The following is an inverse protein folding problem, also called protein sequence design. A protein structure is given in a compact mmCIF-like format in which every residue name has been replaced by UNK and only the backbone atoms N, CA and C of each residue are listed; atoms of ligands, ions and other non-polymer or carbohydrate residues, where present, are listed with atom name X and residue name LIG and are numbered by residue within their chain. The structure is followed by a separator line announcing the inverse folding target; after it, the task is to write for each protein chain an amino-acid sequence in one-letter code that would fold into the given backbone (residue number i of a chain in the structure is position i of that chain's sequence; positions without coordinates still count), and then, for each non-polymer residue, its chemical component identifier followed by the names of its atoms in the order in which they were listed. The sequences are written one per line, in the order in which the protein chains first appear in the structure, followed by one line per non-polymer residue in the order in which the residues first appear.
data_IF_797374128648
#
_entry.id   IF_797374128648
#
_cell.length_a   1.000
_cell.length_b   1.000
_cell.length_c   1.000
_cell.angle_alpha   90.00
_cell.angle_beta   90.00
_cell.angle_gamma   90.00
#
_symmetry.space_group_name_H-M   'P 1'
#
loop_
_entity.id
_entity.type
_entity.pdbx_description
1 polymer ?
#
# COMPACT_ATOMS: atom_id res chain seq x y z
N UNK A 1 51.97 -50.62 -20.03
CA UNK A 1 51.50 -49.49 -20.20
C UNK A 1 50.89 -49.13 -21.45
N UNK A 2 50.00 -50.06 -21.87
CA UNK A 2 48.43 -50.45 -22.36
C UNK A 2 47.90 -49.54 -23.25
N UNK A 3 47.39 -49.61 -24.50
CA UNK A 3 46.58 -49.03 -25.17
C UNK A 3 45.13 -48.88 -24.85
N UNK A 4 44.87 -49.28 -23.71
CA UNK A 4 43.67 -49.16 -22.35
C UNK A 4 43.54 -47.43 -22.14
N UNK A 5 44.95 -47.15 -21.43
CA UNK A 5 44.66 -45.80 -21.14
C UNK A 5 44.70 -44.73 -21.98
N UNK A 6 45.26 -45.03 -23.68
CA UNK A 6 45.03 -43.77 -24.42
C UNK A 6 43.87 -43.87 -24.92
N UNK A 7 42.97 -45.22 -25.30
CA UNK A 7 41.62 -44.90 -25.25
C UNK A 7 40.57 -44.21 -23.95
N UNK A 8 41.08 -44.39 -22.91
CA UNK A 8 40.37 -43.89 -22.17
C UNK A 8 40.40 -42.27 -21.76
N UNK A 9 41.86 -42.05 -22.27
CA UNK A 9 41.87 -40.25 -22.27
C UNK A 9 41.56 -40.20 -23.38
N UNK A 10 41.42 -40.47 -24.30
CA UNK A 10 40.16 -39.92 -25.80
C UNK A 10 39.10 -39.75 -25.03
N UNK A 11 38.65 -41.00 -24.85
CA UNK A 11 37.29 -40.47 -24.21
C UNK A 11 36.80 -39.52 -23.20
N UNK A 12 37.63 -39.10 -22.21
CA UNK A 12 37.78 -38.27 -21.19
C UNK A 12 37.77 -36.89 -21.79
N UNK A 13 38.13 -36.85 -22.95
CA UNK A 13 38.26 -35.48 -23.76
C UNK A 13 37.26 -35.22 -24.59
N UNK A 14 36.97 -36.36 -25.00
CA UNK A 14 35.10 -36.68 -25.81
C UNK A 14 34.34 -35.81 -25.09
N UNK A 15 34.04 -36.38 -23.91
CA UNK A 15 33.20 -36.13 -22.51
C UNK A 15 33.49 -34.88 -22.57
N UNK A 16 34.45 -34.33 -22.35
CA UNK A 16 34.33 -32.95 -21.90
C UNK A 16 33.96 -31.85 -23.30
N UNK A 17 34.41 -32.49 -24.55
CA UNK A 17 34.34 -31.92 -25.44
C UNK A 17 32.16 -31.62 -25.67
N UNK A 18 32.16 -32.83 -24.81
CA UNK A 18 30.21 -32.87 -25.43
C UNK A 18 30.16 -31.60 -23.87
N UNK A 19 30.53 -32.13 -23.11
CA UNK A 19 29.77 -30.99 -21.94
C UNK A 19 29.54 -29.64 -22.57
N UNK A 20 30.54 -29.38 -22.94
CA UNK A 20 30.83 -27.58 -23.57
C UNK A 20 30.27 -27.16 -24.11
N UNK A 21 29.67 -28.73 -25.10
CA UNK A 21 28.53 -28.33 -26.19
C UNK A 21 27.26 -28.03 -25.72
N UNK A 22 27.18 -28.61 -24.72
CA UNK A 22 25.84 -28.69 -24.02
C UNK A 22 26.06 -27.57 -23.23
N UNK A 23 26.35 -26.78 -22.48
CA UNK A 23 26.32 -25.43 -22.05
C UNK A 23 26.02 -24.40 -23.20
N UNK A 24 27.06 -24.96 -24.17
CA UNK A 24 26.81 -23.75 -25.27
C UNK A 24 25.27 -23.58 -26.23
N UNK A 25 24.88 -25.07 -26.11
CA UNK A 25 23.49 -25.48 -26.46
C UNK A 25 22.66 -24.85 -25.58
N UNK A 26 22.66 -25.03 -24.34
CA UNK A 26 21.66 -24.20 -23.52
C UNK A 26 21.38 -22.58 -23.32
N UNK A 27 22.30 -22.02 -23.60
CA UNK A 27 22.86 -20.36 -24.11
C UNK A 27 21.77 -20.18 -24.76
N UNK A 28 22.43 -20.93 -26.24
CA UNK A 28 21.40 -20.63 -27.32
C UNK A 28 20.05 -20.70 -27.41
N UNK A 29 19.58 -22.05 -26.69
CA UNK A 29 18.31 -22.03 -26.17
C UNK A 29 17.50 -20.91 -25.62
N UNK A 30 17.91 -20.42 -24.30
CA UNK A 30 18.10 -19.54 -23.87
C UNK A 30 17.51 -18.44 -24.33
N UNK A 31 18.45 -17.99 -25.30
CA UNK A 31 18.60 -16.66 -26.23
C UNK A 31 17.20 -16.68 -27.58
N UNK A 32 16.84 -17.93 -28.36
CA UNK A 32 16.10 -18.43 -28.83
C UNK A 32 14.64 -18.35 -28.13
N UNK A 33 14.67 -18.77 -27.07
CA UNK A 33 13.43 -18.65 -26.41
C UNK A 33 13.13 -17.79 -25.82
N UNK A 34 13.57 -16.18 -25.30
CA UNK A 34 13.85 -15.42 -25.18
C UNK A 34 13.21 -14.20 -26.41
N UNK A 35 13.72 -14.26 -27.51
CA UNK A 35 13.30 -14.15 -28.94
C UNK A 35 11.75 -14.71 -29.32
N UNK A 36 12.15 -15.92 -29.24
CA UNK A 36 10.15 -16.35 -29.36
C UNK A 36 9.26 -15.75 -28.59
N UNK A 37 9.23 -15.49 -27.15
CA UNK A 37 8.65 -14.59 -26.08
C UNK A 37 8.35 -13.24 -26.39
N UNK A 38 9.22 -12.35 -26.92
CA UNK A 38 9.33 -10.86 -27.51
C UNK A 38 8.21 -11.23 -29.02
N UNK A 39 8.79 -12.19 -29.77
CA UNK A 39 8.16 -11.95 -30.95
C UNK A 39 6.59 -12.60 -30.35
N UNK A 40 6.52 -13.64 -29.90
CA UNK A 40 4.81 -14.09 -29.41
C UNK A 40 3.93 -12.36 -28.71
N UNK A 41 4.78 -11.79 -28.10
CA UNK A 41 3.95 -10.19 -27.71
C UNK A 41 3.96 -9.42 -28.89
N UNK A 42 4.85 -9.67 -29.81
CA UNK A 42 4.34 -8.66 -30.98
C UNK A 42 3.41 -9.22 -31.74
N UNK A 43 3.56 -10.60 -32.28
CA UNK A 43 2.19 -11.21 -33.06
C UNK A 43 1.26 -11.64 -32.51
N UNK A 44 0.90 -11.47 -31.19
CA UNK A 44 -0.27 -12.12 -30.22
C UNK A 44 -0.58 -10.34 -30.03
N UNK A 45 -0.18 -9.30 -30.23
CA UNK A 45 -0.49 -8.04 -29.71
C UNK A 45 -0.39 -7.82 -28.43
N UNK A 46 -0.32 -6.79 -28.02
CA UNK A 46 -0.92 -6.03 -26.78
C UNK A 46 -2.32 -6.24 -26.74
N UNK A 47 -3.19 -6.52 -26.09
CA UNK A 47 -4.39 -6.88 -26.31
C UNK A 47 -5.04 -5.20 -25.19
N UNK A 48 -3.55 -4.30 -26.22
CA UNK A 48 -4.57 -2.66 -26.68
C UNK A 48 -5.26 -3.21 -27.34
N UNK A 49 -6.78 -2.33 -27.13
CA UNK A 49 -7.77 -2.32 -28.01
C UNK A 49 -7.89 -2.63 -29.39
N UNK A 50 -8.22 -3.64 -30.39
CA UNK A 50 -8.60 -3.90 -31.43
C UNK A 50 -9.30 -2.46 -31.77
N UNK A 51 -8.51 -1.08 -32.70
CA UNK A 51 -9.43 -0.03 -33.06
C UNK A 51 -9.82 -1.30 -34.40
N UNK A 52 -10.92 -2.02 -34.49
CA UNK A 52 -11.67 -2.19 -35.71
C UNK A 52 -11.62 -0.77 -36.53
N UNK A 53 -10.63 -0.81 -37.87
CA UNK A 53 -10.75 0.22 -38.94
C UNK A 53 -12.64 0.58 -38.46
N UNK A 54 -12.65 2.11 -38.39
CA UNK A 54 -13.70 2.95 -37.89
C UNK A 54 -14.73 2.42 -39.33
N UNK A 55 -16.20 2.22 -39.22
CA UNK A 55 -16.65 1.91 -40.24
C UNK A 55 -17.29 3.29 -40.63
N UNK A 56 -16.64 4.53 -39.74
CA UNK A 56 -17.16 6.07 -39.63
C UNK A 56 -16.82 6.34 -41.04
N UNK A 57 -16.10 6.15 -42.22
CA UNK A 57 -15.77 6.73 -43.32
C UNK A 57 -16.77 6.33 -44.42
N UNK A 58 -18.31 4.99 -44.03
CA UNK A 58 -18.79 5.05 -45.03
C UNK A 58 -20.35 5.31 -44.42
N UNK A 59 -20.51 5.85 -43.24
CA UNK A 59 -21.86 5.80 -43.24
C UNK A 59 -22.63 7.45 -42.79
N UNK A 60 -23.86 7.59 -43.04
CA UNK A 60 -24.38 9.34 -43.25
C UNK A 60 -24.35 9.59 -41.93
N UNK A 61 -24.28 10.54 -41.78
CA UNK A 61 -24.40 11.20 -40.31
C UNK A 61 -25.64 10.76 -39.04
N UNK A 62 -27.08 10.70 -39.85
CA UNK A 62 -27.88 9.62 -39.24
C UNK A 62 -28.18 8.34 -38.92
N UNK A 63 -26.82 7.60 -39.58
CA UNK A 63 -26.76 6.34 -38.97
C UNK A 63 -25.41 6.29 -37.76
N UNK A 64 -24.64 7.10 -38.18
CA UNK A 64 -23.98 7.02 -36.45
C UNK A 64 -24.58 7.36 -35.49
N UNK A 65 -25.54 8.33 -35.39
CA UNK A 65 -26.14 8.96 -34.19
C UNK A 65 -26.89 7.83 -33.35
N UNK A 66 -27.33 6.75 -34.45
CA UNK A 66 -28.62 5.97 -34.12
C UNK A 66 -28.14 4.92 -33.75
N UNK A 67 -26.57 4.33 -34.48
CA UNK A 67 -25.65 3.57 -33.70
C UNK A 67 -24.96 3.90 -32.31
N UNK A 68 -25.04 5.00 -32.30
CA UNK A 68 -24.17 5.84 -30.66
C UNK A 68 -25.63 5.60 -29.93
N UNK A 69 -27.28 5.85 -29.72
CA UNK A 69 -27.75 5.69 -29.53
C UNK A 69 -27.94 4.34 -28.54
N UNK A 70 -28.01 3.68 -29.66
CA UNK A 70 -28.65 2.14 -29.84
C UNK A 70 -26.88 1.40 -28.86
N UNK A 71 -25.60 2.02 -29.05
CA UNK A 71 -24.65 1.06 -28.16
C UNK A 71 -24.86 2.03 -26.38
N UNK A 72 -25.34 3.05 -26.82
CA UNK A 72 -26.13 3.80 -25.03
C UNK A 72 -26.41 3.17 -24.07
N UNK A 73 -28.11 2.71 -25.14
CA UNK A 73 -28.91 1.57 -24.58
C UNK A 73 -28.59 0.16 -24.08
N UNK A 74 -27.33 0.20 -24.93
CA UNK A 74 -27.13 -1.40 -25.02
C UNK A 74 -26.20 -1.65 -23.41
N UNK A 75 -24.79 0.14 -23.30
CA UNK A 75 -24.66 0.19 -22.03
C UNK A 75 -25.38 0.29 -20.70
N UNK A 76 -27.05 1.06 -20.64
CA UNK A 76 -27.55 1.20 -19.97
C UNK A 76 -28.14 -0.55 -19.68
N UNK A 77 -28.39 -1.17 -20.61
CA UNK A 77 -29.16 -2.49 -20.47
C UNK A 77 -28.20 -3.38 -19.68
N UNK A 78 -26.69 -3.30 -19.60
CA UNK A 78 -25.69 -4.06 -18.85
C UNK A 78 -25.76 -3.36 -17.68
N UNK A 79 -26.53 -3.89 -16.82
CA UNK A 79 -26.61 -3.72 -14.96
C UNK A 79 -25.40 -4.30 -14.72
N UNK A 80 -24.69 -3.43 -13.89
CA UNK A 80 -23.58 -4.30 -12.93
C UNK A 80 -24.23 -5.44 -12.28
N UNK A 81 -23.86 -6.92 -13.02
CA UNK A 81 -23.69 -8.29 -12.48
C UNK A 81 -24.23 -8.86 -10.92
N UNK A 82 -25.42 -7.95 -10.43
CA UNK A 82 -25.42 -8.03 -9.14
C UNK A 82 -24.65 -7.64 -7.90
N UNK A 83 -22.94 -6.99 -8.51
CA UNK A 83 -22.18 -7.07 -7.90
C UNK A 83 -22.60 -5.84 -7.05
N UNK A 84 -22.89 -6.34 -5.43
CA UNK A 84 -22.95 -5.37 -4.43
C UNK A 84 -21.92 -4.33 -3.84
N UNK A 85 -21.80 -3.20 -3.66
CA UNK A 85 -20.75 -2.70 -3.28
C UNK A 85 -20.26 -3.19 -1.81
N UNK A 86 -18.47 -3.06 -1.75
CA UNK A 86 -18.26 -3.44 -0.55
C UNK A 86 -18.27 -1.90 0.66
N UNK A 87 -18.60 -2.41 2.05
CA UNK A 87 -19.39 -1.91 2.69
C UNK A 87 -17.94 -1.58 4.11
N UNK A 88 -17.86 -0.60 4.14
CA UNK A 88 -16.69 -0.33 5.44
C UNK A 88 -17.31 0.01 6.84
N UNK A 89 -17.91 -0.83 7.98
CA UNK A 89 -18.37 -0.26 8.83
C UNK A 89 -17.48 -0.06 10.33
N UNK A 90 -16.67 -0.31 9.84
CA UNK A 90 -15.60 -0.27 11.05
C UNK A 90 -15.09 1.34 11.15
N UNK A 91 -15.23 2.45 10.31
CA UNK A 91 -14.57 3.38 9.74
C UNK A 91 -15.67 4.76 10.54
N UNK A 92 -15.18 5.37 11.14
CA UNK A 92 -15.86 6.83 11.20
C UNK A 92 -17.04 7.27 10.75
N UNK A 93 -18.07 7.32 10.39
CA UNK A 93 -19.07 7.97 9.62
C UNK A 93 -19.63 9.04 9.69
N UNK A 94 -19.68 10.17 8.83
CA UNK A 94 -19.83 11.48 8.84
C UNK A 94 -21.13 11.87 7.96
N UNK A 95 -22.33 12.13 8.22
CA UNK A 95 -23.40 12.15 7.57
C UNK A 95 -23.59 13.59 7.01
N UNK A 96 -23.44 13.80 6.01
CA UNK A 96 -23.97 15.29 4.98
C UNK A 96 -25.13 14.72 4.16
N UNK A 97 -26.06 15.48 4.47
CA UNK A 97 -27.23 16.17 3.98
C UNK A 97 -27.19 17.10 2.83
N UNK A 98 -27.21 16.59 1.53
CA UNK A 98 -26.98 17.25 0.55
C UNK A 98 -28.71 17.60 -0.26
N UNK A 99 -29.34 18.82 0.08
CA UNK A 99 -30.47 19.36 -0.72
C UNK A 99 -30.47 19.85 -1.61
N UNK A 100 -31.56 20.00 -2.36
CA UNK A 100 -31.00 20.63 -4.08
C UNK A 100 -30.83 21.99 -3.54
N UNK A 101 -30.10 22.85 -4.43
CA UNK A 101 -29.97 23.45 -4.24
C UNK A 101 -30.91 25.05 -5.04
N UNK A 102 -32.20 25.26 -4.20
CA UNK A 102 -33.25 26.16 -4.23
C UNK A 102 -33.39 27.13 -2.96
N UNK A 103 -34.58 27.86 -2.85
CA UNK A 103 -34.58 28.78 -2.07
C UNK A 103 -35.25 28.28 -1.08
N UNK A 104 -34.62 28.64 0.28
CA UNK A 104 -34.87 28.10 1.57
C UNK A 104 -36.06 28.26 2.38
N UNK A 105 -37.23 29.23 1.73
CA UNK A 105 -38.67 29.03 2.16
C UNK A 105 -39.36 27.93 1.21
N UNK A 106 -38.76 28.18 0.14
CA UNK A 106 -39.63 27.02 -0.85
C UNK A 106 -39.58 25.65 -0.43
N UNK A 107 -38.02 25.39 -0.20
CA UNK A 107 -37.80 23.91 0.52
C UNK A 107 -38.60 23.73 1.82
N UNK A 108 -38.51 24.79 2.46
CA UNK A 108 -39.50 24.30 4.22
C UNK A 108 -41.31 23.68 3.30
N UNK A 109 -41.57 24.40 2.49
CA UNK A 109 -42.88 23.75 1.70
C UNK A 109 -43.03 22.48 1.04
N UNK A 110 -41.86 21.88 0.93
CA UNK A 110 -41.57 20.64 -0.12
C UNK A 110 -41.45 19.86 1.11
N UNK A 111 -42.11 18.68 0.61
CA UNK A 111 -42.16 17.37 1.10
C UNK A 111 -40.91 16.72 0.17
N UNK A 112 -39.89 15.83 1.47
CA UNK A 112 -38.94 14.81 1.44
C UNK A 112 -39.31 13.83 0.61
N UNK A 113 -39.48 13.41 -0.61
CA UNK A 113 -40.32 12.17 -1.26
C UNK A 113 -39.36 11.26 -1.13
N UNK A 114 -37.97 10.97 -1.06
CA UNK A 114 -37.01 9.62 -0.58
C UNK A 114 -35.33 10.40 -0.86
N UNK A 115 -35.10 9.22 0.14
CA UNK A 115 -33.38 9.90 0.26
C UNK A 115 -32.06 8.88 -0.71
N UNK A 116 -31.43 9.11 -1.67
CA UNK A 116 -30.56 7.98 -2.16
C UNK A 116 -29.41 8.23 -1.32
N UNK A 117 -28.43 7.28 -0.77
CA UNK A 117 -27.53 7.18 0.35
C UNK A 117 -26.46 7.44 -0.87
N UNK A 118 -25.50 7.89 -0.93
CA UNK A 118 -23.41 7.97 -1.92
C UNK A 118 -23.00 7.63 -0.61
N UNK A 119 -22.13 7.36 -0.55
CA UNK A 119 -20.83 6.62 0.21
C UNK A 119 -19.56 7.02 -0.40
N UNK A 120 -18.97 7.68 0.02
CA UNK A 120 -17.40 8.31 -0.33
C UNK A 120 -16.68 8.17 0.73
N UNK A 121 -15.42 7.07 0.42
CA UNK A 121 -14.82 7.07 1.47
C UNK A 121 -13.29 8.06 1.02
N UNK A 122 -12.86 9.14 1.46
CA UNK A 122 -11.53 10.08 1.62
C UNK A 122 -10.55 9.18 2.94
N UNK A 123 -9.46 9.80 2.37
CA UNK A 123 -7.96 9.22 2.81
C UNK A 123 -7.57 10.76 3.35
N UNK A 124 -7.58 10.88 4.92
CA UNK A 124 -6.67 11.87 5.64
C UNK A 124 -4.98 11.18 5.18
N UNK A 125 -3.94 11.80 5.14
CA UNK A 125 -2.93 11.57 5.37
C UNK A 125 -2.38 11.37 7.08
N UNK A 126 -1.57 11.01 7.21
CA UNK A 126 -0.75 11.18 8.49
C UNK A 126 -0.77 12.87 9.44
N UNK A 127 -1.36 12.62 10.61
CA UNK A 127 -1.54 13.84 11.16
C UNK A 127 -0.89 13.90 12.13
N UNK A 128 0.49 14.93 12.30
CA UNK A 128 1.17 14.95 13.48
C UNK A 128 0.78 16.44 14.39
N UNK A 129 0.53 16.43 15.74
CA UNK A 129 0.14 17.36 16.59
C UNK A 129 1.39 17.23 17.66
N UNK A 130 1.87 18.86 17.73
CA UNK A 130 2.39 19.13 18.66
C UNK A 130 1.90 19.59 19.77
N UNK A 131 1.63 19.04 21.29
CA UNK A 131 1.27 19.14 22.51
C UNK A 131 2.12 20.13 23.13
N UNK A 132 1.92 21.53 23.45
CA UNK A 132 3.14 22.10 24.61
C UNK A 132 2.68 22.26 25.73
N UNK A 133 3.10 21.65 26.52
CA UNK A 133 2.73 21.95 28.01
C UNK A 133 3.24 23.03 28.94
N UNK A 134 2.67 23.80 29.28
CA UNK A 134 3.32 24.80 30.70
C UNK A 134 3.23 24.65 31.46
N UNK A 135 4.31 24.12 32.18
CA UNK A 135 4.41 23.80 33.26
C UNK A 135 4.30 24.67 34.65
N UNK A 136 3.67 25.05 35.30
CA UNK A 136 3.83 26.32 35.83
C UNK A 136 4.40 25.65 37.72
N UNK A 137 4.89 26.69 38.39
CA UNK A 137 4.95 26.42 39.56
C UNK A 137 4.65 27.70 40.20
N UNK A 138 3.96 27.71 41.52
CA UNK A 138 3.15 28.48 42.14
C UNK A 138 3.77 28.39 43.31
N UNK A 139 3.52 29.49 43.97
CA UNK A 139 4.85 29.69 45.39
C UNK A 139 3.38 30.48 46.48
N UNK A 140 3.38 30.14 47.70
CA UNK A 140 2.98 30.95 48.88
C UNK A 140 4.07 32.13 49.15
N UNK A 141 5.11 32.28 49.21
CA UNK A 141 6.44 33.19 49.31
C UNK A 141 7.31 32.29 50.53
N UNK A 142 7.37 31.03 50.67
CA UNK A 142 7.64 30.18 51.66
C UNK A 142 8.19 28.66 51.55
N UNK A 143 7.24 28.34 50.11
CA UNK A 143 7.30 27.00 49.56
C UNK A 143 6.59 26.84 48.62
N UNK A 144 7.45 26.23 47.37
CA UNK A 144 7.15 26.01 45.76
C UNK A 144 6.75 24.98 45.97
N UNK A 145 5.55 24.90 44.82
CA UNK A 145 4.57 24.09 44.45
C UNK A 145 4.81 23.75 43.00
N UNK A 146 5.48 22.74 42.66
CA UNK A 146 6.03 22.59 41.12
C UNK A 146 4.68 21.60 40.34
N UNK A 147 3.89 21.78 39.26
CA UNK A 147 3.50 21.21 38.41
C UNK A 147 3.90 19.96 38.05
N UNK A 148 3.24 18.74 37.92
CA UNK A 148 3.54 18.01 37.41
C UNK A 148 3.87 17.62 35.96
N UNK A 149 5.33 16.91 35.75
CA UNK A 149 5.31 16.70 34.21
C UNK A 149 4.73 15.32 33.98
N UNK A 150 4.03 15.86 32.78
CA UNK A 150 3.53 14.38 32.06
C UNK A 150 4.15 13.36 31.92
N UNK A 151 4.07 11.68 31.94
CA UNK A 151 4.53 10.45 31.34
C UNK A 151 5.10 10.90 30.24
N UNK A 152 6.27 10.50 29.93
CA UNK A 152 6.84 10.11 28.65
C UNK A 152 6.82 8.88 28.23
N UNK A 153 7.29 8.16 27.45
CA UNK A 153 7.55 6.76 26.77
C UNK A 153 8.88 6.34 27.15
N UNK A 154 9.75 7.54 26.43
CA UNK A 154 11.57 7.57 26.90
C UNK A 154 11.75 8.38 27.74
N UNK A 155 12.77 8.15 28.46
CA UNK A 155 12.97 9.30 29.44
C UNK A 155 14.07 10.27 28.29
N UNK A 156 13.28 11.92 28.44
CA UNK A 156 14.02 13.05 27.95
C UNK A 156 13.32 13.20 26.57
N UNK A 157 12.46 11.56 26.51
CA UNK A 157 12.09 12.06 24.67
C UNK A 157 10.74 13.08 24.61
N UNK A 158 10.81 13.73 23.47
CA UNK A 158 9.85 14.86 23.01
C UNK A 158 8.56 13.82 22.34
N UNK A 159 8.88 12.74 22.12
CA UNK A 159 7.98 11.70 21.42
C UNK A 159 6.83 11.08 21.69
N UNK A 160 5.50 11.45 21.80
CA UNK A 160 4.44 10.41 22.50
C UNK A 160 4.57 8.81 22.16
N UNK A 161 3.97 8.28 22.69
CA UNK A 161 3.88 6.61 22.99
C UNK A 161 3.13 6.27 21.01
N UNK A 162 2.18 7.39 20.69
CA UNK A 162 1.68 7.06 19.73
C UNK A 162 2.50 7.45 18.19
N UNK A 163 3.26 8.62 18.71
CA UNK A 163 4.27 8.63 17.60
C UNK A 163 5.05 7.34 17.36
N UNK A 164 5.84 6.99 18.39
CA UNK A 164 6.25 5.55 18.76
C UNK A 164 5.89 4.54 17.78
N UNK A 165 4.20 4.39 18.11
CA UNK A 165 3.87 3.14 17.82
C UNK A 165 3.04 3.27 16.25
N UNK A 166 3.29 4.37 15.96
CA UNK A 166 3.27 5.12 14.24
C UNK A 166 4.47 4.45 13.31
N UNK A 167 5.73 4.62 14.19
CA UNK A 167 6.99 4.50 13.40
C UNK A 167 7.32 2.82 13.24
N UNK A 168 6.91 2.46 14.39
CA UNK A 168 7.15 1.10 14.92
C UNK A 168 6.58 0.27 13.79
N UNK A 169 5.31 0.65 13.46
CA UNK A 169 4.06 0.43 12.21
C UNK A 169 4.92 0.05 10.78
N UNK A 170 5.21 1.41 10.54
CA UNK A 170 5.48 1.63 9.30
C UNK A 170 7.16 0.78 9.05
N UNK A 171 7.89 0.80 10.10
CA UNK A 171 9.44 0.09 10.37
C UNK A 171 8.64 -1.86 10.17
N UNK A 172 7.90 -2.14 10.68
CA UNK A 172 7.78 -3.64 11.31
C UNK A 172 6.63 -4.26 10.80
N UNK A 173 5.76 -3.30 10.04
CA UNK A 173 4.36 -3.85 9.59
C UNK A 173 4.23 -3.73 8.42
N UNK A 174 4.66 -2.27 7.81
CA UNK A 174 5.16 -2.51 6.61
C UNK A 174 5.83 -2.14 5.84
N UNK A 175 6.79 -2.87 6.77
CA UNK A 175 8.47 -2.71 5.69
C UNK A 175 9.28 -1.98 5.21
N UNK A 176 9.10 -0.43 5.98
CA UNK A 176 9.66 0.36 5.33
C UNK A 176 10.89 0.74 5.79
N UNK A 177 11.94 1.03 4.86
CA UNK A 177 13.05 1.44 5.09
C UNK A 177 12.68 2.97 5.89
N UNK A 178 13.92 3.35 6.62
CA UNK A 178 13.90 4.34 7.32
C UNK A 178 13.91 5.76 6.50
N UNK A 179 14.60 5.89 5.98
CA UNK A 179 14.68 7.03 4.38
C UNK A 179 13.47 7.01 3.87
N UNK A 180 12.42 5.99 4.05
CA UNK A 180 11.45 6.23 3.20
C UNK A 180 10.29 6.68 4.32
N UNK A 181 10.75 6.24 5.35
CA UNK A 181 9.57 6.61 6.43
C UNK A 181 10.18 7.91 6.82
N UNK A 182 11.10 8.53 6.95
CA UNK A 182 11.24 9.56 6.83
C UNK A 182 10.96 11.03 6.20
N UNK A 183 10.93 10.51 4.59
CA UNK A 183 10.80 11.27 3.75
C UNK A 183 9.41 11.20 3.69
N UNK A 184 8.48 10.11 4.05
CA UNK A 184 7.27 9.71 4.07
C UNK A 184 6.39 11.34 4.93
N UNK A 185 7.01 11.16 6.35
CA UNK A 185 7.17 12.11 7.51
C UNK A 185 7.03 13.46 6.49
N UNK A 186 8.47 13.89 6.20
CA UNK A 186 8.22 15.46 5.84
C UNK A 186 7.47 15.66 4.58
N UNK A 187 7.12 14.87 3.79
CA UNK A 187 6.05 14.64 2.72
C UNK A 187 4.78 15.09 3.56
N UNK A 188 4.63 14.55 4.59
CA UNK A 188 3.29 15.15 5.64
C UNK A 188 3.38 15.88 6.29
N UNK A 189 4.30 17.00 6.37
CA UNK A 189 4.93 18.49 7.04
C UNK A 189 5.53 17.91 8.54
N UNK A 190 6.56 16.91 8.64
CA UNK A 190 6.98 15.96 9.89
C UNK A 190 8.49 15.81 9.72
N UNK A 191 9.38 16.57 9.19
CA UNK A 191 10.67 16.71 9.18
C UNK A 191 11.62 15.83 10.34
N UNK A 192 11.92 14.58 10.17
CA UNK A 192 12.65 13.67 11.07
C UNK A 192 14.13 13.26 10.68
N UNK A 193 14.45 13.52 11.09
CA UNK A 193 16.35 13.02 11.01
C UNK A 193 16.00 11.49 11.52
N UNK A 194 16.91 11.02 10.47
CA UNK A 194 16.96 9.52 10.30
C UNK A 194 17.63 8.77 10.90
N UNK A 195 19.07 9.25 11.58
CA UNK A 195 19.40 9.55 13.06
C UNK A 195 18.39 9.13 14.33
N UNK A 196 17.55 10.14 14.35
CA UNK A 196 16.80 9.88 15.81
C UNK A 196 15.73 9.13 14.95
N UNK A 197 15.34 8.37 14.35
CA UNK A 197 14.53 7.96 13.97
C UNK A 197 14.86 6.47 14.35
N UNK A 198 16.17 6.26 13.98
CA UNK A 198 16.87 4.72 14.19
C UNK A 198 16.86 4.72 15.78
N UNK A 199 17.21 6.40 16.72
CA UNK A 199 17.73 5.56 17.73
C UNK A 199 15.78 5.53 18.81
N UNK A 200 14.99 6.28 17.89
CA UNK A 200 13.38 6.44 18.22
C UNK A 200 13.19 4.56 18.50
N UNK A 201 13.05 4.17 17.21
CA UNK A 201 12.93 2.38 16.87
C UNK A 201 13.06 1.70 17.90
N UNK A 202 15.03 1.72 18.14
CA UNK A 202 15.77 1.12 18.78
C UNK A 202 15.19 0.68 20.14
N UNK A 203 15.40 2.37 20.70
CA UNK A 203 14.58 2.53 22.27
C UNK A 203 12.94 2.16 22.68
N UNK A 204 12.25 2.25 21.80
CA UNK A 204 10.88 1.56 21.81
C UNK A 204 11.12 0.03 21.22
N UNK A 205 11.97 -0.58 20.86
CA UNK A 205 11.72 -1.74 20.64
C UNK A 205 12.56 -2.60 22.02
N UNK A 206 13.31 -1.83 22.91
CA UNK A 206 13.80 -2.47 23.83
C UNK A 206 12.71 -2.25 24.86
N UNK A 207 11.53 -1.69 25.14
CA UNK A 207 10.22 -0.96 25.60
C UNK A 207 9.30 -2.58 25.64
N UNK A 208 9.39 -2.64 24.70
CA UNK A 208 8.33 -3.65 23.94
C UNK A 208 9.10 -5.01 24.06
N UNK A 209 10.73 -5.42 24.06
CA UNK A 209 11.06 -6.54 24.37
C UNK A 209 10.48 -7.39 25.91
N UNK A 210 10.61 -6.26 27.02
CA UNK A 210 10.25 -6.42 28.66
C UNK A 210 8.66 -7.05 28.37
N UNK A 211 8.09 -6.57 27.72
CA UNK A 211 6.73 -7.44 27.12
C UNK A 211 6.46 -9.19 26.68
N UNK A 212 7.16 -8.39 25.62
CA UNK A 212 7.72 -10.17 24.81
C UNK A 212 8.31 -11.38 26.05
N UNK A 213 8.82 -10.64 26.89
CA UNK A 213 9.86 -11.67 27.93
C UNK A 213 8.63 -12.07 29.13
N UNK A 214 8.22 -11.01 29.25
CA UNK A 214 6.97 -11.18 30.69
C UNK A 214 5.75 -12.02 29.90
N UNK A 215 5.30 -11.56 28.63
CA UNK A 215 4.36 -12.77 27.63
C UNK A 215 4.94 -14.25 27.36
N UNK A 216 5.87 -14.75 27.22
CA UNK A 216 6.79 -15.75 26.88
C UNK A 216 6.83 -16.56 28.46
N UNK A 217 7.33 -15.98 29.79
CA UNK A 217 6.95 -16.76 31.21
C UNK A 217 6.26 -17.02 31.11
N UNK A 218 4.86 -16.49 30.76
CA UNK A 218 3.00 -16.39 31.58
C UNK A 218 2.90 -17.79 30.35
N UNK A 219 3.68 -17.68 29.09
CA UNK A 219 2.35 -18.76 28.20
C UNK A 219 3.69 -19.89 28.76
N UNK A 220 4.99 -20.34 28.87
CA UNK A 220 5.67 -20.90 29.46
C UNK A 220 5.38 -21.82 30.61
N UNK A 221 4.39 -20.97 31.30
CA UNK A 221 3.75 -21.40 33.09
C UNK A 221 2.65 -22.28 32.78
N UNK A 222 2.02 -21.96 31.27
CA UNK A 222 0.64 -22.61 31.15
C UNK A 222 1.01 -23.97 30.62
N UNK A 223 0.40 -24.73 31.64
CA UNK A 223 -0.45 -26.03 30.68
C UNK A 223 -0.98 -26.25 30.03
N UNK A 224 -0.09 -26.95 28.69
CA UNK A 224 -0.93 -26.85 27.16
C UNK A 224 -1.94 -27.86 27.72
N UNK A 225 -3.19 -27.48 27.56
CA UNK A 225 -4.12 -27.94 27.21
C UNK A 225 -4.76 -28.63 26.05
#
# INVERSE_FOLDING_TARGET
MSSLTLQVNELIERIKSLEELLIQKGIAIGKVNRQNKALGKLVSGKKSERQEKNPQDSMTQEEFDKKKEEQAEKRKARKNNGAKRDMHYEMKEVHVTIDPVMDAELLKTLRLFGTRTCIRYSMEPIKFIKTVYHINTYTDGSIMYPGKTPPALLLNSSYSPSFAAGLLQMRYIYSMPVERITKYFADNGFTLRKATANKLIARSADVLENFYKAICQVVLQQDYV
#
